data_IF_750890993427
#
_entry.id   IF_750890993427
#
_cell.length_a   1.000
_cell.length_b   1.000
_cell.length_c   1.000
_cell.angle_alpha   90.00
_cell.angle_beta   90.00
_cell.angle_gamma   90.00
#
_symmetry.space_group_name_H-M   'P 1'
#
loop_
_entity.id
_entity.type
_entity.pdbx_description
1 polymer ?
#
# COMPACT_ATOMS: atom_id res chain seq x y z
N UNK A 1 -12.03 37.92 1.54
CA UNK A 1 -9.90 37.89 2.18
C UNK A 1 -9.39 37.08 1.57
N UNK A 2 -8.46 37.22 0.89
CA UNK A 2 -7.44 36.21 0.87
C UNK A 2 -6.83 35.27 2.03
N UNK A 3 -6.98 34.11 2.40
CA UNK A 3 -6.68 33.28 2.92
C UNK A 3 -5.27 33.36 3.61
N UNK A 4 -5.06 33.72 5.01
CA UNK A 4 -3.84 33.88 5.62
C UNK A 4 -2.94 32.72 5.90
N UNK A 5 -1.60 33.22 4.87
CA UNK A 5 -0.93 31.65 5.25
C UNK A 5 -0.55 31.42 6.03
N UNK A 6 -0.36 30.46 6.33
CA UNK A 6 0.21 29.15 7.55
C UNK A 6 1.41 29.44 7.85
N UNK A 7 1.81 29.36 9.27
CA UNK A 7 3.27 29.97 9.46
C UNK A 7 3.94 28.04 9.22
N UNK A 8 5.50 28.09 9.21
CA UNK A 8 6.26 27.24 8.11
C UNK A 8 6.40 26.39 9.35
N UNK A 9 5.87 24.73 9.51
CA UNK A 9 5.97 23.76 10.64
C UNK A 9 7.13 23.54 11.09
N UNK A 10 7.02 23.90 12.62
CA UNK A 10 8.33 23.51 13.12
C UNK A 10 7.91 22.07 14.03
N UNK A 11 8.58 21.17 14.38
CA UNK A 11 9.22 19.59 14.73
C UNK A 11 8.72 20.60 16.31
N UNK A 12 8.10 19.85 17.13
CA UNK A 12 7.75 19.89 18.53
C UNK A 12 8.84 19.67 19.19
N UNK A 13 8.82 20.79 20.35
CA UNK A 13 9.92 20.39 21.21
C UNK A 13 9.50 19.00 21.75
N UNK A 14 10.76 18.79 22.66
CA UNK A 14 10.52 17.33 22.89
C UNK A 14 10.33 16.13 22.05
N UNK A 15 9.98 16.27 20.60
CA UNK A 15 9.77 15.37 19.61
C UNK A 15 8.78 14.27 19.67
N UNK A 16 7.55 15.11 20.41
CA UNK A 16 6.38 14.50 20.85
C UNK A 16 5.09 15.33 20.17
N UNK A 17 4.71 14.93 18.76
CA UNK A 17 3.49 15.22 18.50
C UNK A 17 2.46 15.16 19.05
N UNK A 18 1.13 16.15 18.74
CA UNK A 18 0.05 16.22 19.13
C UNK A 18 -1.03 16.22 18.15
N UNK A 19 -2.19 16.46 18.72
CA UNK A 19 -3.49 15.92 17.39
C UNK A 19 -3.26 17.63 16.93
N UNK A 20 -3.33 18.76 17.88
CA UNK A 20 -3.15 20.21 16.64
C UNK A 20 -2.07 20.28 16.12
N UNK A 21 -0.91 19.42 16.32
CA UNK A 21 0.08 19.19 14.92
C UNK A 21 -0.31 19.07 14.06
N UNK A 22 -0.72 17.64 14.35
CA UNK A 22 -1.21 17.12 12.71
C UNK A 22 -2.73 17.54 12.19
N UNK A 23 -3.37 18.14 12.95
CA UNK A 23 -4.46 19.15 12.44
C UNK A 23 -4.06 20.43 11.41
N UNK A 24 -3.12 20.83 11.94
CA UNK A 24 -2.34 21.96 11.41
C UNK A 24 -1.64 21.56 10.13
N UNK A 25 -0.96 20.52 10.18
CA UNK A 25 -0.12 19.86 9.45
C UNK A 25 -1.36 19.58 8.20
N UNK A 26 -2.23 19.25 8.59
CA UNK A 26 -3.39 18.92 7.49
C UNK A 26 -4.02 20.06 6.48
N UNK A 27 -4.44 21.00 7.41
CA UNK A 27 -4.42 22.73 6.80
C UNK A 27 -3.46 23.08 6.15
N UNK A 28 -2.51 23.24 6.99
CA UNK A 28 -0.96 23.75 5.84
C UNK A 28 -1.04 23.27 4.58
N UNK A 29 -0.69 21.77 4.68
CA UNK A 29 -0.70 20.93 3.28
C UNK A 29 -2.18 21.34 2.16
N UNK A 30 -3.26 21.04 2.79
CA UNK A 30 -4.67 22.12 2.06
C UNK A 30 -4.19 23.55 1.51
N UNK A 31 -4.16 24.21 2.85
CA UNK A 31 -3.69 25.43 2.49
C UNK A 31 -2.04 25.57 1.07
N UNK A 32 -1.58 24.79 0.87
CA UNK A 32 -0.35 25.05 0.52
C UNK A 32 -0.80 24.60 -1.30
N UNK A 33 -1.79 23.35 -1.20
CA UNK A 33 -2.02 23.06 -2.38
C UNK A 33 -2.79 23.90 -3.79
N UNK A 34 -3.40 24.66 -2.87
CA UNK A 34 -4.24 25.80 -3.37
C UNK A 34 -3.56 27.07 -3.84
N UNK A 35 -2.57 27.01 -2.74
CA UNK A 35 -1.80 28.73 -2.92
C UNK A 35 -0.44 28.77 -3.18
N UNK A 36 0.66 28.00 -3.23
CA UNK A 36 1.90 27.47 -3.39
C UNK A 36 2.00 26.74 -4.57
N UNK A 37 3.22 27.43 -5.53
CA UNK A 37 3.88 26.33 -6.32
C UNK A 37 4.39 25.49 -5.94
N UNK A 38 4.69 23.59 -6.33
CA UNK A 38 5.47 22.90 -5.56
C UNK A 38 6.70 23.35 -4.97
N UNK A 39 7.37 24.01 -5.83
CA UNK A 39 9.00 24.63 -5.35
C UNK A 39 8.96 25.26 -3.84
N UNK A 40 7.87 25.68 -3.75
CA UNK A 40 7.49 26.62 -2.80
C UNK A 40 7.23 26.08 -1.17
N UNK A 41 6.89 24.24 -1.66
CA UNK A 41 6.15 23.80 0.07
C UNK A 41 7.36 24.08 0.89
N UNK A 42 8.59 23.84 0.62
CA UNK A 42 9.61 23.62 1.46
C UNK A 42 9.99 25.24 2.70
N UNK A 43 9.23 26.07 2.06
CA UNK A 43 8.63 27.39 2.89
C UNK A 43 7.75 27.19 3.93
N UNK A 44 6.95 25.98 3.78
CA UNK A 44 6.00 25.70 5.09
C UNK A 44 6.18 24.15 5.59
N UNK A 45 7.24 23.43 4.73
CA UNK A 45 7.46 22.27 5.38
C UNK A 45 8.65 22.00 5.16
N UNK A 46 10.18 22.42 6.02
CA UNK A 46 11.16 22.33 6.05
C UNK A 46 11.84 20.80 5.97
N UNK A 47 12.91 20.70 5.41
CA UNK A 47 13.70 19.67 5.48
C UNK A 47 14.04 19.16 6.95
N UNK A 48 14.34 20.10 7.46
CA UNK A 48 14.39 19.34 9.41
C UNK A 48 13.44 18.75 9.49
N UNK A 49 12.17 19.51 9.34
CA UNK A 49 11.27 18.50 10.06
C UNK A 49 10.71 17.22 9.01
N UNK A 50 10.66 16.98 8.10
CA UNK A 50 10.85 15.85 7.44
C UNK A 50 11.45 15.05 7.88
N UNK A 51 12.85 15.50 7.99
CA UNK A 51 14.18 14.46 8.68
C UNK A 51 13.40 13.78 9.65
N UNK A 52 13.11 14.75 11.14
CA UNK A 52 12.47 14.51 12.18
C UNK A 52 11.44 13.41 12.00
N UNK A 53 10.50 13.88 11.07
CA UNK A 53 9.25 13.00 11.14
C UNK A 53 9.71 11.60 10.45
N UNK A 54 10.32 11.57 9.26
CA UNK A 54 10.69 10.16 8.91
C UNK A 54 12.12 9.46 9.85
N UNK A 55 12.43 10.09 10.39
CA UNK A 55 13.70 9.36 11.24
C UNK A 55 12.35 9.01 12.96
N UNK A 56 11.51 9.30 13.33
CA UNK A 56 10.88 9.04 14.52
C UNK A 56 9.84 7.81 13.59
N UNK A 57 9.12 7.99 12.95
CA UNK A 57 8.34 6.79 12.09
C UNK A 57 8.77 5.71 11.48
N UNK A 58 10.42 5.75 11.18
CA UNK A 58 10.82 4.61 10.90
C UNK A 58 11.61 3.97 12.04
N UNK A 59 11.61 4.75 13.00
CA UNK A 59 12.12 3.76 14.45
C UNK A 59 10.77 3.04 14.92
N UNK A 60 9.57 3.48 14.61
CA UNK A 60 8.51 2.39 15.14
C UNK A 60 8.36 1.37 14.00
N UNK A 61 8.36 1.78 12.92
CA UNK A 61 7.82 0.96 11.72
C UNK A 61 8.68 -0.49 11.52
N UNK A 62 10.23 0.05 11.99
CA UNK A 62 11.84 -1.16 11.92
C UNK A 62 11.09 -2.05 12.77
N UNK A 63 10.26 -1.70 14.34
CA UNK A 63 9.93 -2.36 15.52
C UNK A 63 8.78 -3.41 14.91
N UNK A 64 7.99 -2.98 14.10
CA UNK A 64 6.85 -3.84 13.82
C UNK A 64 7.18 -5.52 13.18
N UNK A 65 6.28 -6.16 13.16
CA UNK A 65 6.40 -7.20 12.04
C UNK A 65 6.05 -7.62 10.93
N UNK A 66 6.51 -8.42 10.05
CA UNK A 66 5.96 -7.87 8.80
C UNK A 66 4.28 -8.00 8.80
N UNK A 67 3.71 -9.04 9.47
CA UNK A 67 1.96 -9.05 9.93
C UNK A 67 2.21 -8.34 11.22
N UNK A 68 1.78 -7.36 11.16
CA UNK A 68 1.17 -6.75 12.36
C UNK A 68 -0.12 -7.04 13.09
N UNK A 69 -0.27 -7.15 14.32
CA UNK A 69 -1.80 -7.30 14.53
C UNK A 69 -2.51 -6.42 15.36
N UNK A 70 -3.54 -6.19 15.24
CA UNK A 70 -4.70 -5.00 15.55
C UNK A 70 -6.13 -5.85 16.65
N UNK A 71 -5.11 -6.00 18.10
CA UNK A 71 -5.99 -7.03 18.82
C UNK A 71 -6.24 -6.27 20.00
N UNK A 72 -6.18 -5.15 20.67
CA UNK A 72 -6.56 -4.24 21.63
C UNK A 72 -8.01 -3.92 21.57
N UNK A 73 -9.19 -4.80 20.87
CA UNK A 73 -10.14 -4.34 20.27
C UNK A 73 -11.21 -4.64 21.31
N UNK A 74 -12.26 -3.05 22.07
CA UNK A 74 -13.16 -2.96 22.88
C UNK A 74 -14.86 -3.00 22.48
N UNK A 75 -15.79 -3.55 22.77
CA UNK A 75 -16.68 -3.21 22.23
C UNK A 75 -17.43 -1.84 21.63
N UNK A 76 -16.32 -1.10 21.77
CA UNK A 76 -16.54 0.56 21.27
C UNK A 76 -15.92 0.91 19.95
N UNK A 77 -14.43 -0.28 20.04
CA UNK A 77 -13.73 -0.07 18.97
C UNK A 77 -14.11 -0.65 17.16
N UNK A 78 -13.83 0.13 16.87
CA UNK A 78 -13.66 0.78 15.70
C UNK A 78 -12.45 0.26 14.49
N UNK A 79 -12.21 -0.52 13.37
CA UNK A 79 -11.26 -0.53 12.79
C UNK A 79 -11.53 -0.32 11.20
N UNK A 80 -10.86 1.39 10.39
CA UNK A 80 -11.31 1.93 9.17
C UNK A 80 -10.15 1.30 8.86
N UNK A 81 -10.08 0.37 7.73
CA UNK A 81 -9.29 -0.26 6.70
C UNK A 81 -9.16 0.55 5.60
N UNK A 82 -8.90 1.06 4.85
CA UNK A 82 -8.55 1.79 3.70
C UNK A 82 -7.47 1.30 2.95
N UNK A 83 -7.95 1.35 1.26
CA UNK A 83 -6.83 1.06 0.49
C UNK A 83 -6.15 2.39 -0.16
N UNK A 84 -5.87 2.08 -1.39
CA UNK A 84 -5.13 3.33 -2.41
C UNK A 84 -5.39 4.43 -2.56
N UNK A 85 -4.13 5.78 -2.23
CA UNK A 85 -4.98 6.98 -2.01
C UNK A 85 -3.68 7.59 -3.47
N UNK A 86 -2.91 7.12 -3.10
CA UNK A 86 -1.64 7.37 -5.13
C UNK A 86 -2.02 9.10 -4.60
N UNK A 87 -1.39 9.47 -3.71
CA UNK A 87 -1.17 11.18 -3.68
C UNK A 87 -2.50 11.77 -3.72
N UNK A 88 -3.54 11.37 -3.78
CA UNK A 88 -4.52 12.02 -3.40
C UNK A 88 -5.11 13.28 -2.44
N UNK A 89 -4.59 13.79 -2.15
CA UNK A 89 -4.41 14.79 -0.67
C UNK A 89 -5.61 15.26 -0.15
N UNK A 90 -6.82 15.78 -1.25
CA UNK A 90 -7.84 16.00 -0.40
C UNK A 90 -8.79 14.98 -0.47
N UNK A 91 -8.72 14.12 -1.04
CA UNK A 91 -9.40 13.02 -0.84
C UNK A 91 -9.41 12.55 0.77
N UNK A 92 -7.67 11.99 0.59
CA UNK A 92 -7.68 11.22 2.37
C UNK A 92 -8.18 12.49 3.06
N UNK A 93 -7.85 13.91 3.26
CA UNK A 93 -8.59 14.90 4.16
C UNK A 93 -9.62 14.39 4.48
N UNK A 94 -10.40 14.73 3.65
CA UNK A 94 -12.04 14.21 3.19
C UNK A 94 -12.38 12.78 3.77
N UNK A 95 -11.57 11.73 3.65
CA UNK A 95 -11.97 10.52 4.34
C UNK A 95 -11.60 10.67 5.86
N UNK A 96 -10.47 11.04 5.61
CA UNK A 96 -10.15 11.26 7.55
C UNK A 96 -11.33 11.97 7.96
N UNK A 97 -12.31 13.05 7.79
CA UNK A 97 -13.10 13.61 8.47
C UNK A 97 -13.86 13.42 8.29
N UNK A 98 -14.52 12.42 7.56
CA UNK A 98 -15.66 11.48 7.13
C UNK A 98 -15.90 10.36 8.13
N UNK A 99 -14.68 9.51 7.93
CA UNK A 99 -14.51 8.08 8.93
C UNK A 99 -14.46 8.77 10.04
N UNK A 100 -14.31 9.72 10.92
CA UNK A 100 -13.67 10.34 11.88
C UNK A 100 -11.83 10.22 11.99
N UNK A 101 -11.22 11.03 12.56
CA UNK A 101 -9.65 10.80 12.82
C UNK A 101 -9.29 9.53 13.74
N UNK A 102 -7.88 9.41 14.15
CA UNK A 102 -7.66 8.26 14.97
C UNK A 102 -7.92 8.55 15.87
N UNK A 103 -8.46 7.82 17.02
CA UNK A 103 -8.47 7.90 18.41
C UNK A 103 -8.02 6.59 19.36
N UNK A 104 -8.59 6.47 20.31
CA UNK A 104 -8.80 5.34 21.09
C UNK A 104 -8.94 4.07 21.46
N UNK A 105 -10.34 4.80 20.53
CA UNK A 105 -11.41 3.54 20.01
C UNK A 105 -11.45 3.50 18.60
N UNK A 106 -10.78 4.27 17.97
CA UNK A 106 -10.90 4.09 16.43
C UNK A 106 -9.60 4.03 15.89
N UNK A 107 -9.64 2.68 14.88
CA UNK A 107 -7.84 2.22 14.84
C UNK A 107 -8.39 2.70 12.95
N UNK A 108 -7.07 2.69 12.14
CA UNK A 108 -6.75 2.65 11.25
C UNK A 108 -5.60 1.52 10.15
N UNK A 109 -6.09 0.92 9.19
CA UNK A 109 -5.00 0.27 8.61
C UNK A 109 -5.46 0.90 7.07
N UNK A 110 -4.29 1.45 6.71
CA UNK A 110 -3.61 2.07 5.72
C UNK A 110 -3.22 0.53 4.41
N UNK A 111 -3.66 0.40 3.27
CA UNK A 111 -3.28 -0.97 2.89
C UNK A 111 -1.98 -0.56 1.98
N UNK A 112 -1.27 0.42 2.02
CA UNK A 112 -0.50 0.63 1.15
C UNK A 112 -0.77 1.79 0.12
N UNK A 113 0.07 2.64 -1.35
CA UNK A 113 -0.06 2.94 -2.29
C UNK A 113 -0.57 4.19 -1.81
N UNK A 114 0.35 5.11 -1.07
CA UNK A 114 0.07 6.35 -0.59
C UNK A 114 0.28 7.13 -1.73
N UNK A 115 1.42 6.96 -2.44
CA UNK A 115 2.22 7.62 -3.40
C UNK A 115 1.68 7.54 -4.74
N UNK A 116 2.95 8.23 -5.73
CA UNK A 116 2.58 8.12 -7.43
C UNK A 116 1.23 8.58 -7.63
N UNK A 117 1.17 9.05 -9.37
CA UNK A 117 -0.03 9.09 -9.96
C UNK A 117 -0.71 10.37 -9.79
N UNK A 118 -0.58 10.81 -8.42
CA UNK A 118 -1.55 11.80 -8.13
C UNK A 118 -0.24 12.94 -7.67
N UNK A 119 -0.13 14.42 -7.59
CA UNK A 119 0.33 15.63 -7.42
C UNK A 119 1.04 15.94 -6.11
N UNK A 120 0.19 14.91 -4.83
CA UNK A 120 0.79 15.41 -3.46
C UNK A 120 1.03 14.16 -2.49
N UNK A 121 1.81 13.33 -3.22
CA UNK A 121 2.23 11.71 -2.89
C UNK A 121 3.03 12.29 -1.29
N UNK A 122 4.06 13.24 -1.78
CA UNK A 122 4.83 13.65 -0.44
C UNK A 122 3.96 13.97 1.03
N UNK A 123 3.04 14.93 0.60
CA UNK A 123 2.37 15.45 1.48
C UNK A 123 1.18 14.49 2.25
N UNK A 124 0.78 13.40 1.02
CA UNK A 124 0.03 12.48 1.64
C UNK A 124 0.45 11.07 2.57
N UNK A 125 1.80 10.96 2.27
CA UNK A 125 2.97 9.77 2.95
C UNK A 125 3.36 10.80 3.94
N UNK A 126 3.77 12.07 4.44
CA UNK A 126 3.96 12.69 5.37
C UNK A 126 2.95 12.77 6.66
N UNK A 127 1.29 13.22 6.00
CA UNK A 127 0.11 13.19 6.79
C UNK A 127 0.32 11.58 7.66
N UNK A 128 -0.11 10.92 6.95
CA UNK A 128 -0.12 9.27 7.18
C UNK A 128 0.96 9.20 8.37
N UNK A 129 2.22 9.61 8.35
CA UNK A 129 3.32 9.17 9.06
C UNK A 129 3.52 10.11 10.17
N UNK A 130 2.91 11.20 10.41
CA UNK A 130 2.65 12.00 11.00
C UNK A 130 1.49 11.41 12.39
N UNK A 131 0.31 10.50 11.82
CA UNK A 131 -0.92 10.16 12.48
C UNK A 131 0.06 8.52 13.23
N UNK A 132 1.12 8.23 12.37
CA UNK A 132 1.52 6.74 12.67
C UNK A 132 2.50 7.19 13.57
N UNK A 133 3.43 8.44 13.83
CA UNK A 133 3.95 8.76 15.09
C UNK A 133 3.17 9.48 16.45
N UNK A 134 1.96 9.83 16.04
CA UNK A 134 1.24 10.57 17.15
C UNK A 134 0.63 9.22 17.96
N UNK A 135 0.35 8.40 17.02
CA UNK A 135 -1.15 7.11 16.96
C UNK A 135 -0.30 5.83 17.21
N UNK A 136 0.90 4.90 17.19
CA UNK A 136 1.72 4.10 16.95
C UNK A 136 0.73 2.91 17.12
N UNK A 137 0.03 2.28 17.74
CA UNK A 137 -0.96 1.67 18.33
C UNK A 137 -2.49 1.68 18.07
N UNK A 138 -2.58 3.00 17.23
CA UNK A 138 -3.98 3.39 16.57
C UNK A 138 -3.80 2.97 14.87
N UNK A 139 -2.79 3.87 14.25
CA UNK A 139 -2.48 3.74 13.03
C UNK A 139 -1.60 2.80 12.67
N UNK A 140 -2.14 1.80 11.59
CA UNK A 140 -0.91 0.37 10.69
C UNK A 140 -1.12 1.08 9.73
N UNK A 141 0.07 1.51 9.15
CA UNK A 141 0.81 1.89 7.61
C UNK A 141 1.16 0.70 6.83
N UNK A 142 0.93 -0.30 6.14
CA UNK A 142 0.93 -1.17 5.36
C UNK A 142 1.23 -1.04 4.31
N UNK A 143 2.50 -1.82 3.73
CA UNK A 143 3.66 -1.48 2.31
C UNK A 143 2.68 -1.78 1.11
N UNK A 144 2.38 -0.75 0.14
CA UNK A 144 1.84 -1.16 -1.24
C UNK A 144 2.85 -1.21 -2.06
N UNK A 145 2.80 -1.51 -3.37
CA UNK A 145 3.92 -2.18 -4.05
C UNK A 145 4.65 -0.79 -5.09
N UNK A 146 3.86 0.65 -4.59
CA UNK A 146 4.25 1.36 -4.86
C UNK A 146 5.16 2.40 -3.99
N UNK A 147 5.03 1.82 -2.99
CA UNK A 147 6.52 2.34 -1.91
C UNK A 147 7.44 1.47 -2.21
N UNK A 148 8.15 1.58 -3.39
CA UNK A 148 9.17 0.80 -4.07
C UNK A 148 10.05 2.04 -4.66
N UNK A 149 11.62 1.59 -5.15
CA UNK A 149 12.14 2.24 -5.60
C UNK A 149 11.69 2.12 -7.67
N UNK A 150 11.20 1.17 -7.70
CA UNK A 150 11.02 1.05 -9.31
C UNK A 150 9.80 1.93 -9.69
N UNK A 151 8.55 1.81 -9.21
CA UNK A 151 7.68 2.59 -9.11
C UNK A 151 7.51 3.65 -8.79
N UNK A 152 7.76 4.59 -7.85
CA UNK A 152 8.51 5.59 -7.66
C UNK A 152 9.22 6.74 -8.66
N UNK A 153 9.80 6.08 -9.28
CA UNK A 153 11.02 6.38 -10.35
C UNK A 153 9.92 6.69 -11.78
N UNK A 154 8.91 5.63 -12.01
CA UNK A 154 8.24 5.90 -13.27
C UNK A 154 6.92 6.34 -13.18
N UNK A 155 6.58 5.91 -11.83
CA UNK A 155 4.95 6.75 -11.51
C UNK A 155 4.39 8.48 -10.89
N UNK A 156 6.01 8.97 -10.52
CA UNK A 156 6.06 10.22 -10.78
C UNK A 156 6.74 10.87 -9.17
N UNK A 157 6.29 10.47 -8.27
CA UNK A 157 6.96 10.63 -6.79
C UNK A 157 8.13 10.96 -6.79
N UNK A 158 9.13 10.32 -7.47
CA UNK A 158 10.66 10.93 -7.46
C UNK A 158 10.91 12.25 -8.16
N UNK A 159 10.65 12.63 -9.42
CA UNK A 159 10.33 13.64 -9.91
C UNK A 159 9.50 14.96 -9.00
N UNK A 160 8.37 14.36 -8.07
CA UNK A 160 7.22 15.09 -7.50
C UNK A 160 8.29 15.74 -6.45
N UNK A 161 9.34 15.01 -5.72
CA UNK A 161 9.94 15.32 -4.76
C UNK A 161 10.92 16.29 -5.01
N UNK A 162 11.52 15.42 -6.38
CA UNK A 162 12.52 16.39 -6.87
C UNK A 162 12.61 17.78 -7.24
N UNK A 163 11.23 17.90 -7.89
CA UNK A 163 10.46 19.51 -7.87
C UNK A 163 10.35 20.38 -6.74
N UNK A 164 9.70 19.53 -5.85
CA UNK A 164 9.37 20.44 -4.28
C UNK A 164 10.42 20.81 -3.37
N UNK A 165 11.46 20.44 -3.88
CA UNK A 165 12.68 20.38 -2.69
C UNK A 165 14.31 20.85 -3.54
N UNK A 166 13.80 20.29 -4.78
CA UNK A 166 15.52 21.26 -5.59
C UNK A 166 16.59 20.77 -5.34
N UNK A 167 17.77 21.31 -4.84
CA UNK A 167 18.81 20.72 -4.68
C UNK A 167 18.48 19.87 -3.26
N UNK A 168 17.45 19.53 -2.75
CA UNK A 168 17.11 18.62 -1.58
C UNK A 168 16.35 17.71 -2.11
N UNK A 169 16.05 17.69 -2.98
CA UNK A 169 14.99 16.66 -3.56
C UNK A 169 15.65 14.87 -3.48
N UNK A 170 16.95 15.06 -4.00
CA UNK A 170 17.46 13.18 -3.75
C UNK A 170 17.35 13.35 -2.00
N UNK A 171 17.75 13.89 -1.21
CA UNK A 171 17.86 13.73 0.51
C UNK A 171 16.90 13.46 0.60
N UNK A 172 15.71 14.19 0.38
CA UNK A 172 14.12 13.80 1.27
C UNK A 172 13.78 12.83 -0.13
N UNK A 173 13.93 12.17 -1.25
CA UNK A 173 13.27 11.22 -1.74
C UNK A 173 14.31 10.20 -0.98
N UNK A 174 15.22 9.99 -0.54
CA UNK A 174 16.29 9.07 -0.34
C UNK A 174 15.88 8.82 0.85
N UNK A 175 15.49 9.43 1.84
CA UNK A 175 14.62 9.76 2.94
C UNK A 175 13.31 8.66 3.28
N UNK A 176 12.56 8.72 2.30
CA UNK A 176 11.50 8.42 1.72
C UNK A 176 11.12 6.90 1.22
N UNK A 177 12.49 6.78 0.51
CA UNK A 177 12.63 5.21 0.30
C UNK A 177 13.48 4.39 1.41
N UNK A 178 14.28 4.57 2.32
CA UNK A 178 14.18 3.78 3.67
C UNK A 178 13.45 4.31 4.52
N UNK A 179 12.27 4.58 4.73
CA UNK A 179 10.78 4.75 5.60
C UNK A 179 10.29 3.48 4.93
N UNK A 180 10.24 3.25 3.64
CA UNK A 180 9.30 1.98 2.92
C UNK A 180 9.87 1.31 2.95
N UNK A 181 11.19 0.77 3.07
CA UNK A 181 11.61 -0.57 3.79
C UNK A 181 10.97 -0.89 5.15
N UNK A 182 11.00 -0.14 5.97
CA UNK A 182 10.64 -0.57 7.55
C UNK A 182 8.84 -1.11 7.39
N UNK A 183 8.08 -0.38 6.43
CA UNK A 183 6.17 -0.84 6.43
C UNK A 183 5.89 -2.08 6.68
N UNK A 184 5.14 -3.08 7.42
CA UNK A 184 4.83 -4.02 7.44
C UNK A 184 4.13 -4.55 6.26
N UNK A 185 3.98 -6.18 5.98
CA UNK A 185 3.30 -6.02 4.14
C UNK A 185 1.98 -6.30 4.62
N UNK A 186 1.30 -7.12 5.91
CA UNK A 186 0.26 -7.09 5.98
C UNK A 186 -0.15 -6.75 7.56
N UNK A 187 -1.31 -7.08 7.92
CA UNK A 187 -1.78 -7.14 9.43
C UNK A 187 -3.25 -8.60 9.67
N UNK A 188 -2.93 -9.08 11.25
CA UNK A 188 -3.93 -9.54 11.30
C UNK A 188 -5.21 -8.43 11.73
N UNK A 189 -6.87 -8.67 11.72
CA UNK A 189 -7.60 -7.64 12.63
C UNK A 189 -8.18 -8.57 13.19
N UNK A 190 -8.43 -8.55 14.35
CA UNK A 190 -9.57 -9.30 15.42
C UNK A 190 -9.33 -10.10 15.14
N UNK A 191 -7.77 -11.44 14.97
CA UNK A 191 -7.51 -12.70 14.74
C UNK A 191 -8.44 -13.18 13.82
N UNK A 192 -8.96 -12.46 12.70
CA UNK A 192 -10.36 -12.83 12.40
C UNK A 192 -10.16 -12.39 10.11
N UNK A 193 -9.29 -11.56 9.87
CA UNK A 193 -9.32 -10.08 8.92
C UNK A 193 -7.82 -10.33 8.50
N UNK A 194 -7.69 -11.04 7.70
CA UNK A 194 -6.06 -10.57 7.21
C UNK A 194 -6.33 -9.34 5.86
N UNK A 195 -5.35 -8.77 6.10
CA UNK A 195 -5.40 -7.80 5.08
C UNK A 195 -4.02 -7.35 4.60
N UNK A 196 -3.44 -7.16 2.89
CA UNK A 196 -2.18 -7.14 2.49
C UNK A 196 -2.60 -6.04 1.30
N UNK A 197 -1.75 -5.28 0.85
CA UNK A 197 -2.12 -4.82 -0.57
C UNK A 197 -2.07 -5.65 -1.45
N UNK A 198 -1.39 -6.23 -2.30
CA UNK A 198 -1.63 -7.52 -3.40
C UNK A 198 -2.44 -8.38 -2.64
N UNK A 199 -2.01 -9.50 -1.51
CA UNK A 199 -2.70 -10.24 -1.28
C UNK A 199 -2.05 -11.55 -0.90
N UNK A 200 -2.35 -12.60 -1.60
CA UNK A 200 -1.87 -14.18 -1.45
C UNK A 200 -0.16 -14.35 -1.35
N UNK A 201 0.20 -15.09 -1.20
CA UNK A 201 1.57 -15.28 -1.62
C UNK A 201 2.21 -16.97 -1.45
N UNK A 202 2.74 -17.09 -2.23
CA UNK A 202 3.74 -18.72 -2.56
C UNK A 202 4.55 -19.13 -1.19
N UNK A 203 4.41 -20.64 -1.14
CA UNK A 203 5.40 -20.99 -0.20
C UNK A 203 6.67 -21.03 -0.61
N UNK A 204 7.71 -20.31 -0.27
CA UNK A 204 9.31 -20.86 -0.69
C UNK A 204 10.12 -21.83 0.11
N UNK A 205 9.51 -22.34 0.89
CA UNK A 205 9.65 -23.80 1.35
C UNK A 205 10.10 -25.04 0.16
N UNK A 206 11.36 -25.00 -0.15
CA UNK A 206 11.50 -26.52 -1.01
C UNK A 206 11.50 -27.66 -0.45
N UNK A 207 10.68 -28.38 -1.29
CA UNK A 207 10.51 -30.04 -1.10
C UNK A 207 11.77 -30.81 -0.22
N UNK A 208 12.04 -31.23 0.78
CA UNK A 208 12.99 -31.50 1.36
C UNK A 208 13.20 -32.47 0.37
N UNK A 209 14.31 -33.01 -0.26
CA UNK A 209 14.80 -34.22 -0.89
C UNK A 209 15.31 -35.46 0.01
N UNK A 210 13.99 -36.73 -0.06
CA UNK A 210 14.47 -37.67 0.86
C UNK A 210 15.90 -38.10 0.29
N UNK A 211 16.48 -38.20 1.84
CA UNK A 211 18.07 -38.81 1.92
C UNK A 211 17.93 -40.53 1.53
N UNK A 212 17.44 -40.64 0.40
CA UNK A 212 17.19 -42.11 -0.40
C UNK A 212 18.61 -42.76 -0.64
N UNK A 213 19.24 -43.92 -0.18
CA UNK A 213 20.53 -44.86 -0.41
C UNK A 213 20.79 -44.66 -1.71
N UNK A 214 21.48 -44.41 -1.98
CA UNK A 214 22.06 -44.92 -3.44
C UNK A 214 22.21 -46.16 -3.80
N UNK A 215 21.45 -46.74 -4.62
CA UNK A 215 21.08 -47.73 -5.66
C UNK A 215 20.02 -47.84 -6.48
N UNK A 216 19.89 -47.33 -7.59
CA UNK A 216 19.51 -48.06 -8.48
C UNK A 216 18.93 -46.58 -9.38
N UNK A 217 19.58 -47.05 -10.82
CA UNK A 217 19.24 -45.80 -12.07
C UNK A 217 17.69 -46.25 -12.57
N UNK A 218 16.65 -45.35 -11.94
CA UNK A 218 15.86 -44.91 -12.82
C UNK A 218 15.38 -44.20 -13.51
N UNK A 219 14.98 -43.97 -14.60
CA UNK A 219 14.81 -42.63 -15.79
C UNK A 219 13.95 -42.05 -14.61
N UNK A 220 13.89 -41.41 -13.65
CA UNK A 220 12.77 -40.25 -13.09
C UNK A 220 12.15 -39.65 -14.21
N UNK A 221 10.66 -39.62 -14.07
CA UNK A 221 10.15 -38.49 -14.71
C UNK A 221 10.82 -37.30 -14.81
N UNK A 222 10.80 -36.15 -15.60
CA UNK A 222 11.11 -34.91 -15.78
C UNK A 222 10.60 -34.36 -14.87
N UNK A 223 11.00 -33.54 -13.74
CA UNK A 223 10.88 -33.02 -12.56
C UNK A 223 9.46 -32.08 -12.76
N UNK A 224 8.04 -32.71 -12.76
CA UNK A 224 6.51 -31.59 -12.98
C UNK A 224 7.04 -30.42 -12.44
N UNK A 225 6.80 -29.51 -13.29
CA UNK A 225 7.01 -28.12 -12.85
C UNK A 225 6.29 -27.74 -11.35
N UNK A 226 7.16 -27.41 -10.19
CA UNK A 226 6.66 -27.62 -8.75
C UNK A 226 5.70 -26.63 -8.54
N UNK A 227 4.60 -27.45 -8.63
CA UNK A 227 3.36 -26.80 -8.44
C UNK A 227 3.16 -26.07 -7.33
N UNK A 228 2.81 -24.50 -7.62
CA UNK A 228 2.92 -23.20 -7.02
C UNK A 228 2.02 -24.13 -5.71
N UNK A 229 2.29 -23.78 -4.23
CA UNK A 229 1.48 -23.91 -3.28
C UNK A 229 1.37 -22.38 -2.37
N UNK A 230 0.36 -22.26 -1.40
CA UNK A 230 -0.16 -21.13 -0.40
C UNK A 230 0.94 -21.01 0.38
N UNK A 231 1.33 -20.34 0.48
CA UNK A 231 2.44 -19.79 2.13
C UNK A 231 2.15 -20.19 3.32
N UNK A 232 2.78 -20.06 4.21
CA UNK A 232 2.07 -19.82 5.63
C UNK A 232 2.66 -18.19 6.70
N UNK A 233 1.79 -18.39 7.70
CA UNK A 233 1.64 -16.84 8.19
C UNK A 233 2.89 -16.75 8.92
N UNK A 234 3.61 -18.07 9.24
CA UNK A 234 4.68 -17.90 9.66
C UNK A 234 5.74 -17.72 8.71
N UNK A 235 5.63 -18.64 7.77
CA UNK A 235 6.63 -17.92 6.34
C UNK A 235 6.97 -16.01 6.10
N UNK A 236 5.80 -15.68 6.37
CA UNK A 236 5.11 -14.34 5.87
C UNK A 236 6.08 -13.64 7.25
N UNK A 237 5.77 -14.14 8.34
CA UNK A 237 6.78 -13.62 9.67
C UNK A 237 8.04 -13.65 9.16
N UNK A 238 8.90 -14.26 8.55
CA UNK A 238 10.08 -14.29 8.79
C UNK A 238 10.36 -14.01 7.16
N UNK A 239 9.46 -13.50 6.63
CA UNK A 239 10.38 -13.07 4.98
C UNK A 239 10.89 -11.88 5.31
N UNK A 240 12.12 -11.52 4.66
CA UNK A 240 13.17 -10.29 4.16
C UNK A 240 12.26 -9.10 3.69
N UNK A 241 11.56 -8.33 4.62
CA UNK A 241 10.85 -7.05 3.95
C UNK A 241 11.92 -5.80 3.72
N UNK A 242 12.38 -5.76 3.93
CA UNK A 242 14.11 -4.69 3.93
C UNK A 242 14.41 -4.65 2.74
N UNK A 243 14.02 -4.90 1.69
CA UNK A 243 14.52 -4.95 0.43
C UNK A 243 13.29 -3.85 -0.53
N UNK A 244 14.34 -2.92 -0.93
CA UNK A 244 13.48 -1.54 -1.38
C UNK A 244 12.44 -2.07 -2.97
N UNK A 245 13.21 -2.55 -3.32
CA UNK A 245 12.66 -3.75 -4.70
C UNK A 245 12.53 -5.08 -4.39
N UNK A 246 11.19 -5.52 -4.38
CA UNK A 246 10.92 -6.86 -3.85
C UNK A 246 11.63 -8.21 -5.43
N UNK A 247 12.01 -8.84 -4.83
CA UNK A 247 12.88 -9.62 -6.05
C UNK A 247 11.72 -10.36 -6.81
N UNK A 248 12.01 -10.72 -8.31
CA UNK A 248 10.99 -11.71 -9.01
C UNK A 248 11.72 -13.39 -9.00
N UNK A 249 12.53 -13.14 -8.84
CA UNK A 249 13.10 -14.91 -8.42
C UNK A 249 13.78 -14.67 -7.46
N UNK A 250 14.40 -16.13 -6.93
CA UNK A 250 15.59 -16.71 -6.35
C UNK A 250 14.19 -17.03 -5.08
N UNK A 251 14.83 -16.47 -3.77
CA UNK A 251 14.30 -17.05 -2.44
C UNK A 251 13.65 -16.51 -1.46
N UNK A 252 13.66 -14.94 -1.85
CA UNK A 252 12.93 -13.91 -1.06
C UNK A 252 11.50 -13.68 -1.75
N UNK A 253 10.81 -14.33 -2.55
CA UNK A 253 9.52 -13.95 -3.28
C UNK A 253 8.13 -13.41 -2.60
N UNK A 254 8.31 -13.67 -1.28
CA UNK A 254 7.46 -13.35 -0.56
C UNK A 254 6.99 -11.82 -0.52
N UNK A 255 7.46 -10.92 -0.53
CA UNK A 255 7.47 -9.64 -0.38
C UNK A 255 6.87 -9.25 -1.69
N UNK A 256 7.47 -9.54 -2.80
CA UNK A 256 6.88 -9.25 -4.20
C UNK A 256 5.28 -10.60 -4.08
N UNK A 257 4.72 -11.33 -3.89
CA UNK A 257 3.80 -12.18 -3.77
C UNK A 257 2.67 -10.92 -3.07
N UNK A 258 2.88 -10.65 -1.74
CA UNK A 258 2.12 -10.13 -0.88
C UNK A 258 2.08 -8.78 -1.45
N UNK A 259 2.95 -7.96 -1.97
CA UNK A 259 2.91 -6.43 -2.78
C UNK A 259 2.20 -6.30 -4.31
N UNK A 260 2.16 -7.57 -4.96
CA UNK A 260 1.85 -7.69 -6.47
C UNK A 260 0.83 -9.13 -7.13
N UNK A 261 0.61 -9.42 -6.18
CA UNK A 261 -0.56 -10.98 -6.19
C UNK A 261 -1.96 -10.39 -6.98
N UNK A 262 -2.67 -10.69 -7.76
CA UNK A 262 -4.10 -10.62 -7.94
C UNK A 262 -4.97 -11.53 -7.74
N UNK A 263 -6.28 -11.43 -7.46
CA UNK A 263 -7.08 -12.65 -7.70
C UNK A 263 -7.93 -13.10 -9.13
N UNK A 264 -7.98 -14.36 -9.52
CA UNK A 264 -9.08 -14.69 -10.43
C UNK A 264 -10.02 -15.48 -10.55
N UNK A 265 -10.79 -16.05 -11.38
CA UNK A 265 -12.31 -16.69 -10.94
C UNK A 265 -11.33 -18.01 -11.36
N UNK A 266 -10.31 -18.01 -11.89
CA UNK A 266 -9.38 -19.67 -12.56
C UNK A 266 -9.36 -20.37 -11.41
N UNK A 267 -9.37 -21.75 -10.99
CA UNK A 267 -8.63 -22.02 -9.98
C UNK A 267 -7.31 -22.11 -9.66
N UNK A 268 -6.52 -22.23 -8.43
CA UNK A 268 -5.60 -22.36 -7.98
C UNK A 268 -4.24 -21.28 -7.99
N UNK A 269 -2.94 -21.67 -8.45
CA UNK A 269 -2.07 -20.60 -8.27
C UNK A 269 -1.50 -20.70 -9.35
N UNK A 270 -1.23 -19.38 -10.31
CA UNK A 270 -0.65 -19.03 -11.49
C UNK A 270 0.48 -17.92 -11.15
N UNK A 271 1.82 -17.44 -11.45
CA UNK A 271 2.29 -16.50 -12.04
C UNK A 271 1.32 -15.61 -12.65
N UNK A 272 1.63 -14.31 -11.95
CA UNK A 272 1.23 -13.14 -12.44
C UNK A 272 1.90 -12.78 -14.01
N UNK A 273 1.65 -12.77 -14.69
CA UNK A 273 2.97 -12.81 -16.50
C UNK A 273 2.50 -10.96 -16.36
N UNK A 274 1.02 -10.46 -16.30
CA UNK A 274 0.46 -9.13 -16.74
C UNK A 274 1.52 -8.52 -15.81
N UNK A 275 1.72 -8.59 -14.65
CA UNK A 275 2.41 -7.52 -13.75
C UNK A 275 4.24 -8.03 -13.90
N UNK A 276 4.62 -9.08 -14.38
CA UNK A 276 5.56 -9.49 -14.18
C UNK A 276 6.36 -9.95 -12.83
N UNK A 277 5.68 -9.74 -11.84
CA UNK A 277 5.69 -10.71 -10.44
C UNK A 277 4.65 -10.61 -9.52
N UNK A 278 4.47 -11.35 -8.81
CA UNK A 278 3.50 -12.35 -8.17
C UNK A 278 2.65 -12.82 -8.61
N UNK A 279 1.44 -13.62 -8.05
CA UNK A 279 0.55 -14.54 -8.27
C UNK A 279 -0.82 -14.04 -8.42
N UNK A 280 -1.83 -15.26 -9.69
CA UNK A 280 -2.66 -14.85 -9.97
C UNK A 280 -3.11 -16.36 -8.70
N UNK A 281 -4.36 -16.08 -8.40
CA UNK A 281 -4.82 -16.87 -7.01
C UNK A 281 -6.01 -17.07 -7.57
N UNK A 282 -6.70 -18.23 -7.45
CA UNK A 282 -8.35 -18.73 -7.53
C UNK A 282 -9.12 -18.27 -6.30
N UNK A 283 -10.70 -18.88 -6.23
CA UNK A 283 -11.20 -18.61 -5.31
C UNK A 283 -11.00 -20.13 -4.26
N UNK A 284 -10.58 -21.04 -4.89
CA UNK A 284 -10.00 -22.29 -3.91
C UNK A 284 -8.76 -21.81 -3.15
N UNK A 285 -7.94 -21.14 -3.31
CA UNK A 285 -6.69 -20.69 -2.76
C UNK A 285 -7.32 -19.79 -1.80
N UNK A 286 -8.46 -19.05 -2.07
CA UNK A 286 -8.89 -17.97 -0.98
C UNK A 286 -9.40 -18.83 0.10
N UNK A 287 -10.11 -20.28 0.38
CA UNK A 287 -10.55 -20.72 0.66
C UNK A 287 -9.75 -21.39 1.49
N UNK A 288 -8.96 -22.41 0.77
CA UNK A 288 -7.64 -22.76 1.69
C UNK A 288 -7.04 -22.01 2.63
N UNK A 289 -6.69 -20.61 2.10
CA UNK A 289 -6.29 -19.94 2.82
C UNK A 289 -7.01 -19.51 4.49
N UNK A 290 -8.37 -18.81 3.86
CA UNK A 290 -9.22 -18.56 5.08
C UNK A 290 -9.47 -19.68 6.14
N UNK A 291 -9.64 -20.53 5.31
CA UNK A 291 -9.91 -22.16 6.27
C UNK A 291 -8.78 -22.88 7.48
N UNK A 292 -7.49 -22.53 6.29
CA UNK A 292 -6.20 -22.90 7.35
C UNK A 292 -6.03 -22.00 8.72
N UNK A 293 -6.42 -20.97 8.46
CA UNK A 293 -5.84 -19.96 9.34
C UNK A 293 -6.98 -19.30 10.21
N UNK A 294 -8.74 -20.09 10.11
CA UNK A 294 -9.37 -19.62 10.71
C UNK A 294 -10.12 -18.39 10.60
N UNK A 295 -9.53 -17.93 9.47
CA UNK A 295 -10.22 -16.52 9.04
C UNK A 295 -11.63 -16.55 8.66
N UNK A 296 -11.95 -15.03 8.67
CA UNK A 296 -13.27 -14.57 8.05
C UNK A 296 -13.07 -13.85 6.33
N UNK A 297 -12.30 -12.95 6.37
CA UNK A 297 -12.32 -12.39 5.61
C UNK A 297 -10.34 -11.98 4.88
N UNK A 298 -10.37 -11.76 3.61
CA UNK A 298 -8.92 -11.25 3.00
C UNK A 298 -9.65 -10.15 2.63
N UNK A 299 -8.90 -9.04 3.09
CA UNK A 299 -8.82 -7.30 2.50
C UNK A 299 -7.95 -6.99 1.98
N UNK A 300 -8.29 -6.69 0.44
CA UNK A 300 -6.91 -6.18 -0.24
C UNK A 300 -6.78 -4.78 -1.14
N UNK A 301 -6.17 -4.06 -1.40
CA UNK A 301 -6.45 -2.92 -2.74
C UNK A 301 -5.94 -2.81 -3.84
N UNK A 302 -4.99 -2.20 -4.71
CA UNK A 302 -4.26 -2.34 -5.55
C UNK A 302 -4.51 -2.72 -6.93
N UNK A 303 -6.04 -3.01 -7.28
CA UNK A 303 -6.46 -2.70 -8.58
C UNK A 303 -7.84 -1.81 -8.53
N UNK A 304 -6.83 -0.63 -9.18
CA UNK A 304 -8.18 0.47 -9.43
C UNK A 304 -9.34 0.05 -10.92
N UNK A 305 -9.90 1.29 -11.40
CA UNK A 305 -10.89 1.35 -12.01
C UNK A 305 -10.15 0.68 -13.48
N UNK A 306 -8.68 0.92 -13.85
CA UNK A 306 -8.17 0.77 -14.93
C UNK A 306 -7.46 -0.68 -14.71
N UNK A 307 -7.43 -1.23 -13.80
CA UNK A 307 -6.69 -2.64 -13.64
C UNK A 307 -8.31 -3.12 -13.76
N UNK A 308 -9.12 -2.81 -13.31
CA UNK A 308 -10.46 -3.99 -13.18
C UNK A 308 -11.19 -3.93 -14.66
N UNK A 309 -10.94 -2.96 -15.55
CA UNK A 309 -11.34 -2.82 -16.69
C UNK A 309 -11.06 -4.21 -17.61
N UNK A 310 -9.80 -4.48 -17.67
CA UNK A 310 -9.46 -5.60 -18.34
C UNK A 310 -9.49 -7.31 -17.70
N UNK A 311 -10.16 -7.39 -15.82
CA UNK A 311 -10.04 -8.40 -15.51
C UNK A 311 -11.33 -9.09 -16.02
N UNK A 312 -11.45 -10.31 -16.59
CA UNK A 312 -12.94 -11.07 -17.00
C UNK A 312 -13.31 -11.26 -16.20
N UNK A 313 -14.47 -11.50 -15.64
CA UNK A 313 -14.85 -12.04 -14.06
C UNK A 313 -15.33 -11.59 -13.11
N UNK A 314 -14.35 -10.53 -12.94
CA UNK A 314 -14.38 -9.62 -11.81
C UNK A 314 -14.93 -8.20 -12.31
N UNK A 315 -15.44 -7.86 -10.92
CA UNK A 315 -16.50 -6.57 -11.01
C UNK A 315 -15.89 -5.24 -10.77
N UNK A 316 -16.65 -4.80 -11.59
CA UNK A 316 -15.86 -3.09 -12.28
C UNK A 316 -15.40 -2.42 -10.86
N UNK A 317 -14.68 -1.29 -10.34
CA UNK A 317 -14.31 -0.22 -8.94
C UNK A 317 -15.18 0.80 -9.28
N UNK A 318 -16.90 0.61 -9.47
CA UNK A 318 -17.30 1.79 -9.47
C UNK A 318 -17.63 2.28 -8.40
N UNK A 319 -18.07 1.60 -7.21
CA UNK A 319 -18.27 1.96 -6.00
C UNK A 319 -16.84 2.29 -4.72
N UNK A 320 -15.81 1.93 -5.60
CA UNK A 320 -14.33 1.78 -4.67
C UNK A 320 -14.40 0.54 -3.62
N UNK A 321 -15.20 -0.30 -4.44
CA UNK A 321 -14.78 -1.94 -3.64
C UNK A 321 -15.56 -2.41 -4.47
N UNK A 322 -15.33 -4.30 -4.19
CA UNK A 322 -15.72 -5.29 -5.05
C UNK A 322 -15.88 -6.57 -3.99
N UNK A 323 -16.39 -7.56 -4.19
CA UNK A 323 -16.44 -9.02 -2.96
C UNK A 323 -15.88 -9.94 -4.37
N UNK A 324 -14.54 -10.83 -4.50
CA UNK A 324 -14.05 -11.09 -5.18
C UNK A 324 -14.15 -12.92 -5.36
N UNK A 325 -14.39 -13.22 -4.57
CA UNK A 325 -14.68 -14.41 -4.12
C UNK A 325 -15.46 -14.22 -2.75
N UNK A 326 -16.47 -15.20 -2.87
CA UNK A 326 -17.68 -15.69 -1.53
C UNK A 326 -17.12 -17.08 -1.56
N UNK A 327 -16.57 -17.69 -0.82
CA UNK A 327 -16.26 -19.27 -0.46
C UNK A 327 -17.20 -19.11 1.02
N UNK A 328 -16.88 -20.78 1.27
CA UNK A 328 -17.17 -21.30 2.41
C UNK A 328 -16.90 -20.49 3.80
N UNK A 329 -15.59 -20.77 3.89
CA UNK A 329 -14.53 -19.98 4.96
C UNK A 329 -15.24 -18.57 5.43
N UNK A 330 -15.37 -17.90 3.75
CA UNK A 330 -15.63 -16.33 4.39
C UNK A 330 -15.73 -15.59 2.62
N UNK A 331 -14.82 -14.42 3.11
CA UNK A 331 -14.71 -13.27 1.52
C UNK A 331 -13.44 -12.73 1.24
N UNK A 332 -12.92 -12.85 -0.27
CA UNK A 332 -12.20 -11.94 -0.41
C UNK A 332 -12.70 -10.42 -1.15
N UNK A 333 -12.44 -9.74 -0.91
CA UNK A 333 -12.73 -8.43 -0.60
C UNK A 333 -11.17 -7.46 -1.74
N UNK A 334 -11.94 -6.48 -2.07
CA UNK A 334 -11.13 -5.06 -2.98
C UNK A 334 -11.10 -3.92 -2.24
N UNK A 335 -10.59 -2.83 -1.85
CA UNK A 335 -10.95 -1.97 -1.58
C UNK A 335 -9.98 -0.89 -2.16
N UNK A 336 -10.73 0.37 -2.79
CA UNK A 336 -9.92 1.27 -3.46
C UNK A 336 -10.39 2.63 -3.26
N UNK A 337 -9.63 3.47 -2.40
CA UNK A 337 -9.94 4.47 -1.68
C UNK A 337 -9.84 6.18 -2.55
N UNK A 338 -9.10 5.46 -4.04
CA UNK A 338 -8.93 7.03 -4.66
C UNK A 338 -10.46 6.88 -5.65
N UNK A 339 -10.62 8.00 -5.38
CA UNK A 339 -11.83 8.42 -6.07
C UNK A 339 -11.99 8.97 -7.36
N UNK A 340 -12.30 8.72 -8.69
CA UNK A 340 -12.25 9.38 -10.06
C UNK A 340 -11.09 9.51 -10.18
N UNK A 341 -10.01 8.28 -10.46
CA UNK A 341 -8.41 7.40 -10.30
C UNK A 341 -8.86 7.35 -12.32
N UNK A 342 -7.51 7.86 -12.89
CA UNK A 342 -6.17 8.48 -12.02
C UNK A 342 -6.62 10.42 -11.96
N UNK A 343 -5.72 10.68 -11.49
CA UNK A 343 -5.82 11.86 -11.23
C UNK A 343 -5.71 13.05 -12.39
N UNK A 344 -4.42 12.06 -13.05
CA UNK A 344 -4.21 12.52 -14.83
C UNK A 344 -4.12 11.82 -15.09
N UNK A 345 -4.63 11.97 -16.70
CA UNK A 345 -5.35 10.66 -17.98
C UNK A 345 -5.18 11.72 -19.15
N UNK A 346 -5.12 10.50 -20.05
CA UNK A 346 -5.21 11.35 -21.79
C UNK A 346 -6.29 11.87 -22.19
N UNK A 347 -7.09 10.24 -22.12
CA UNK A 347 -8.87 10.40 -22.47
C UNK A 347 -9.55 11.14 -21.73
N UNK A 348 -10.55 11.55 -22.96
CA UNK A 348 -11.32 12.71 -22.61
C UNK A 348 -12.57 11.66 -21.07
N UNK A 349 -12.51 10.65 -21.36
CA UNK A 349 -13.52 9.95 -20.69
C UNK A 349 -12.95 9.03 -19.09
N UNK A 350 -13.49 9.35 -18.32
CA UNK A 350 -12.91 9.44 -16.79
C UNK A 350 -13.47 8.03 -16.60
N UNK A 351 -12.86 7.08 -15.59
CA UNK A 351 -13.85 6.33 -14.55
C UNK A 351 -15.04 6.21 -14.22
N UNK A 352 -15.13 8.16 -13.16
CA UNK A 352 -15.50 8.41 -12.51
C UNK A 352 -16.36 7.24 -11.02
N UNK A 353 -14.97 6.52 -10.76
CA UNK A 353 -15.14 5.39 -9.88
C UNK A 353 -15.13 6.61 -8.59
N UNK A 354 -16.23 5.80 -7.50
CA UNK A 354 -15.92 6.39 -6.14
C UNK A 354 -14.93 5.57 -5.71
N UNK A 355 -14.41 6.23 -4.44
CA UNK A 355 -12.99 5.51 -3.71
C UNK A 355 -14.44 4.74 -2.47
N UNK A 356 -13.50 4.08 -1.91
CA UNK A 356 -14.09 3.56 -0.67
C UNK A 356 -13.34 3.17 0.78
N UNK A 357 -13.96 3.17 1.57
CA UNK A 357 -13.37 2.78 3.30
C UNK A 357 -14.18 1.42 3.91
N UNK A 358 -13.66 0.48 4.42
CA UNK A 358 -14.25 -0.42 5.28
C UNK A 358 -14.45 0.19 6.87
N UNK A 359 -15.33 -0.05 7.30
CA UNK A 359 -15.53 -0.48 8.83
C UNK A 359 -15.82 -1.37 9.17
N UNK A 360 -14.69 -2.31 10.48
CA UNK A 360 -15.09 -3.39 11.19
C UNK A 360 -15.29 -2.81 12.81
N UNK A 361 -15.92 -3.61 13.46
CA UNK A 361 -16.20 -3.19 14.42
C UNK A 361 -17.12 -4.15 15.21
N UNK A 362 -17.22 -4.18 16.39
CA UNK A 362 -17.87 -4.90 17.58
C UNK A 362 -19.29 -4.76 17.24
N UNK A 363 -19.96 -6.18 17.36
CA UNK A 363 -19.53 -7.13 18.03
C UNK A 363 -18.65 -8.58 17.17
N UNK A 364 -19.05 -7.97 15.92
CA UNK A 364 -18.22 -8.92 14.74
C UNK A 364 -17.89 -8.24 13.83
N UNK A 365 -16.33 -8.20 13.95
CA UNK A 365 -14.88 -7.34 13.63
C UNK A 365 -14.82 -8.17 11.98
N UNK A 366 -16.07 -9.43 11.27
CA UNK A 366 -15.91 -9.99 10.50
C UNK A 366 -16.84 -9.70 9.10
N UNK A 367 -18.06 -8.79 9.64
CA UNK A 367 -18.90 -8.10 9.21
C UNK A 367 -18.26 -6.83 8.77
N UNK A 368 -17.57 -6.51 7.61
CA UNK A 368 -17.80 -5.24 6.85
C UNK A 368 -18.74 -4.26 6.81
N UNK A 369 -18.42 -2.97 6.80
CA UNK A 369 -19.45 -1.74 6.89
C UNK A 369 -18.33 -0.99 5.39
N UNK A 370 -19.31 -1.11 4.16
CA UNK A 370 -18.54 0.11 3.00
C UNK A 370 -18.89 1.37 3.30
N UNK A 371 -17.71 2.31 2.92
CA UNK A 371 -18.54 3.69 2.77
C UNK A 371 -17.60 3.79 1.70
N UNK A 372 -18.79 4.07 0.72
CA UNK A 372 -18.39 4.89 -0.62
C UNK A 372 -18.27 6.76 -1.09
N UNK A 373 -17.27 7.20 -1.21
CA UNK A 373 -17.49 8.59 -1.35
C UNK A 373 -16.78 9.33 -2.39
N UNK A 374 -17.86 9.84 -2.84
CA UNK A 374 -17.37 10.62 -4.52
C UNK A 374 -15.74 11.57 -3.98
N UNK A 375 -15.40 11.87 -5.37
CA UNK A 375 -14.04 12.70 -5.29
C UNK A 375 -14.24 14.53 -4.79
N UNK A 376 -13.27 14.72 -4.18
CA UNK A 376 -13.57 15.93 -3.56
C UNK A 376 -13.33 17.07 -4.63
N UNK A 377 -14.20 18.24 -5.13
CA UNK A 377 -14.22 18.66 -6.16
C UNK A 377 -14.75 20.24 -6.26
N UNK A 378 -13.83 21.42 -6.36
CA UNK A 378 -12.75 21.15 -7.02
C UNK A 378 -11.66 20.91 -7.00
N UNK A 379 -10.49 20.30 -7.84
CA UNK A 379 -9.44 19.66 -6.78
C UNK A 379 -8.50 20.91 -7.31
N UNK A 380 -7.38 21.31 -6.37
CA UNK A 380 -6.23 22.14 -7.23
C UNK A 380 -5.47 21.84 -8.74
N UNK A 381 -4.97 23.13 -9.40
CA UNK A 381 -4.54 23.03 -10.28
C UNK A 381 -3.10 22.35 -10.08
N UNK A 382 -2.91 21.15 -10.77
CA UNK A 382 -1.71 20.36 -10.73
C UNK A 382 -1.16 19.56 -11.73
N UNK A 383 0.37 19.97 -12.17
CA UNK A 383 0.41 19.08 -13.15
C UNK A 383 0.94 17.78 -12.51
N UNK A 384 1.43 16.62 -13.88
CA UNK A 384 1.76 15.07 -13.36
C UNK A 384 2.99 15.02 -13.65
N UNK A 385 3.95 14.63 -12.32
CA UNK A 385 5.18 14.08 -12.10
C UNK A 385 5.66 12.83 -13.06
N UNK A 386 4.95 12.00 -14.12
CA UNK A 386 5.26 10.85 -14.79
C UNK A 386 4.51 11.33 -15.87
N UNK A 387 5.09 10.79 -17.17
CA UNK A 387 4.28 10.18 -18.46
C UNK A 387 3.20 9.35 -18.38
N UNK A 388 1.42 10.50 -17.83
CA UNK A 388 0.65 9.87 -18.10
C UNK A 388 0.21 9.36 -19.30
N UNK A 389 0.92 9.80 -20.24
CA UNK A 389 -0.16 9.65 -21.60
C UNK A 389 0.52 8.45 -21.86
N UNK A 390 1.67 7.78 -21.90
CA UNK A 390 2.98 6.67 -22.28
C UNK A 390 2.31 5.70 -21.32
N UNK A 391 1.94 6.01 -19.64
CA UNK A 391 2.34 4.98 -18.60
C UNK A 391 0.97 5.21 -18.10
N UNK A 392 0.06 4.73 -18.93
CA UNK A 392 -1.21 4.87 -18.51
C UNK A 392 -1.71 4.11 -17.27
N UNK A 393 -1.27 2.90 -17.09
CA UNK A 393 -1.20 1.43 -16.28
C UNK A 393 -0.45 1.21 -15.37
N UNK A 394 -1.08 0.54 -14.03
CA UNK A 394 0.04 -0.18 -13.12
C UNK A 394 0.47 -1.58 -13.41
N UNK A 395 -0.51 -1.44 -14.65
CA UNK A 395 -0.89 -3.37 -15.01
C UNK A 395 0.12 -3.72 -15.81
N UNK A 396 0.94 -2.45 -16.53
CA UNK A 396 2.19 -2.62 -18.06
C UNK A 396 3.35 -3.69 -17.05
N UNK A 397 3.96 -4.36 -18.35
CA UNK A 397 4.70 -5.16 -18.10
C UNK A 397 6.15 -4.66 -17.12
N UNK A 398 6.54 -4.95 -16.14
CA UNK A 398 7.83 -4.21 -15.53
C UNK A 398 8.93 -4.42 -16.48
N UNK A 399 9.77 -3.45 -16.60
CA UNK A 399 10.89 -3.87 -17.18
C UNK A 399 11.97 -4.54 -15.89
N UNK A 400 12.13 -5.86 -16.34
CA UNK A 400 12.77 -6.37 -15.73
C UNK A 400 14.33 -6.42 -15.58
N UNK A 401 14.35 -5.60 -16.22
CA UNK A 401 15.81 -5.18 -16.69
C UNK A 401 16.26 -3.91 -15.54
N UNK A 402 15.26 -3.29 -14.98
CA UNK A 402 15.42 -2.05 -14.18
C UNK A 402 15.84 -2.32 -12.45
N UNK A 403 15.38 -3.46 -11.98
CA UNK A 403 15.10 -3.79 -10.92
C UNK A 403 16.55 -5.02 -10.34
N UNK A 404 17.56 -4.67 -11.27
CA UNK A 404 18.80 -5.77 -10.75
C UNK A 404 19.97 -4.63 -11.08
N UNK A 405 20.17 -3.47 -10.32
CA UNK A 405 20.87 -2.54 -9.69
C UNK A 405 21.11 -2.79 -8.30
N UNK A 406 21.71 -3.83 -7.85
CA UNK A 406 22.45 -4.09 -6.86
C UNK A 406 23.83 -3.13 -7.34
N UNK A 407 23.86 -1.52 -7.04
CA UNK A 407 25.27 -0.98 -6.99
C UNK A 407 26.31 -2.06 -5.93
N UNK A 408 26.75 -2.62 -6.50
CA UNK A 408 28.40 -3.03 -6.25
C UNK A 408 29.05 -1.97 -5.24
N UNK A 409 28.37 -2.76 -3.90
CA UNK A 409 29.68 -1.33 -2.86
C UNK A 409 30.98 -2.04 -3.31
N UNK A 410 31.71 -0.82 -3.98
CA UNK A 410 33.17 -0.69 -4.05
C UNK A 410 33.66 -1.14 -2.86
N UNK A 411 34.53 -2.64 -2.33
CA UNK A 411 35.46 -3.27 -1.65
C UNK A 411 36.35 -1.98 -0.99
N UNK A 412 36.44 -1.38 -0.09
CA UNK A 412 37.40 -0.90 0.48
C UNK A 412 37.96 -1.44 2.19
#
# INVERSE_FOLDING_TARGET
>A
MEPIPPSPIIWPNGGVLTNEWVHGLMSSFEWSSWNLPPSQLPSLMPVNVIDSLILTASKILHKERNCVHVDDLDSESKVVVVGDIHGQLHDLLFLLKDAGFPCQNRFYVFNGDYVDRGAWGLETFLLLLSWKVLMPNRVYLLRGNHESKYCTSMYGFENEVLTKYGDKGKHVYRKCLGCFEGLPLASIISERVYTAHGGLFRSTVLPKRARGKKNRRVLLPEPEPASLKLGTLEELMQARRSVLDPPWEGSNLIPGDVLWSDPSMIPGLAPNEQRGIGLLWGPDCTEEFLKRFELKLIIRSHEGPDAREKRVGLAGMDKGYTIDHEVESGKLITIFSAPDYPQFQATKERYKNKGAYIILQAPEFSDPQFKSFDAVTPRPKAHPYYDFENVIDSDDEMDKSAMDTNDEQPNH
#
